data_IF_833418733520
#
_entry.id   IF_833418733520
#
_cell.length_a   1.000
_cell.length_b   1.000
_cell.length_c   1.000
_cell.angle_alpha   90.00
_cell.angle_beta   90.00
_cell.angle_gamma   90.00
#
_symmetry.space_group_name_H-M   'P 1'
#
loop_
_entity.id
_entity.type
_entity.pdbx_description
1 polymer ?
#
# COMPACT_ATOMS: atom_id res chain seq x y z
N UNK A 1 5.67 6.03 16.04
CA UNK A 1 5.03 6.80 15.45
C UNK A 1 3.08 6.98 16.66
N UNK A 2 3.07 8.85 16.67
CA UNK A 2 1.76 9.33 17.72
C UNK A 2 0.95 8.64 16.62
N UNK A 3 -0.13 8.84 17.22
CA UNK A 3 -2.03 8.95 16.82
C UNK A 3 -1.63 9.80 15.48
N UNK A 4 -1.51 11.12 15.50
CA UNK A 4 -1.67 11.76 14.60
C UNK A 4 -0.67 11.83 13.08
N UNK A 5 0.20 11.11 13.64
CA UNK A 5 1.27 10.65 12.04
C UNK A 5 0.63 9.22 11.92
N UNK A 6 0.05 8.25 12.44
CA UNK A 6 -0.79 7.28 12.08
C UNK A 6 -2.10 7.57 11.15
N UNK A 7 -3.06 8.85 11.80
CA UNK A 7 -3.92 9.21 10.74
C UNK A 7 -3.63 9.81 9.87
N UNK A 8 -2.57 10.64 9.90
CA UNK A 8 -2.16 11.18 8.63
C UNK A 8 -1.46 10.10 7.33
N UNK A 9 -0.90 9.08 8.28
CA UNK A 9 -0.61 8.03 6.73
C UNK A 9 -1.58 7.40 6.72
N UNK A 10 -2.29 6.66 7.04
CA UNK A 10 -4.02 6.10 7.24
C UNK A 10 -4.48 7.07 5.99
N UNK A 11 -4.76 8.17 6.09
CA UNK A 11 -5.14 9.40 4.71
C UNK A 11 -4.64 9.01 3.55
N UNK A 12 -2.82 9.34 3.54
CA UNK A 12 -2.17 9.31 2.52
C UNK A 12 -2.39 7.94 1.96
N UNK A 13 -1.87 6.84 2.87
CA UNK A 13 -2.46 5.58 2.15
C UNK A 13 -3.71 5.28 1.61
N UNK A 14 -4.74 5.48 1.88
CA UNK A 14 -6.05 5.46 1.67
C UNK A 14 -6.49 6.30 0.14
N UNK A 15 -5.36 7.22 0.01
CA UNK A 15 -6.18 8.19 -1.86
C UNK A 15 -4.82 7.43 -2.45
N UNK A 16 -4.02 7.00 -1.93
CA UNK A 16 -2.93 5.95 -2.78
C UNK A 16 -3.91 4.83 -3.06
N UNK A 17 -4.33 4.34 -2.62
CA UNK A 17 -5.46 2.87 -2.50
C UNK A 17 -6.66 3.08 -3.79
N UNK A 18 -7.51 4.73 -3.60
CA UNK A 18 -8.26 4.86 -4.47
C UNK A 18 -8.00 5.01 -5.96
N UNK A 19 -6.66 5.82 -6.11
CA UNK A 19 -6.14 6.22 -7.29
C UNK A 19 -5.33 4.87 -7.88
N UNK A 20 -4.90 4.21 -7.66
CA UNK A 20 -4.53 2.53 -7.71
C UNK A 20 -5.77 1.81 -8.07
N UNK A 21 -6.82 2.04 -7.42
CA UNK A 21 -7.87 0.93 -7.53
C UNK A 21 -8.90 1.50 -9.11
N UNK A 22 -8.88 2.93 -9.34
CA UNK A 22 -9.17 3.36 -10.30
C UNK A 22 -8.06 3.40 -11.53
N UNK A 23 -6.74 3.08 -11.52
CA UNK A 23 -5.57 3.04 -12.55
C UNK A 23 -5.75 1.68 -13.07
N UNK A 24 -5.72 0.47 -12.02
CA UNK A 24 -5.71 -0.70 -12.22
C UNK A 24 -6.87 -1.05 -13.37
N UNK A 25 -8.00 -1.02 -12.49
CA UNK A 25 -9.49 -0.80 -13.20
C UNK A 25 -8.71 -0.44 -15.17
N UNK A 26 -8.87 1.23 -15.16
CA UNK A 26 -8.42 1.42 -16.31
C UNK A 26 -7.26 0.99 -17.26
N UNK A 27 -6.41 0.26 -16.46
CA UNK A 27 -5.04 -0.37 -16.93
C UNK A 27 -5.85 -1.53 -17.85
N UNK A 28 -6.47 -2.48 -17.66
CA UNK A 28 -7.16 -3.70 -18.12
C UNK A 28 -8.07 -3.38 -18.92
N UNK A 29 -9.07 -2.96 -18.71
CA UNK A 29 -10.40 -2.09 -19.27
C UNK A 29 -10.49 -1.19 -20.09
N UNK A 30 -9.05 -0.22 -20.23
CA UNK A 30 -9.16 0.93 -21.36
C UNK A 30 -9.50 0.91 -22.58
N UNK A 31 -10.68 1.86 -22.84
CA UNK A 31 -11.26 1.81 -24.12
C UNK A 31 -10.12 1.65 -25.55
N UNK A 32 -9.02 2.01 -25.12
CA UNK A 32 -7.92 2.48 -26.07
C UNK A 32 -6.10 2.04 -25.55
N UNK A 33 -5.15 1.56 -26.50
CA UNK A 33 -3.83 1.58 -26.08
C UNK A 33 -3.00 2.75 -24.89
N UNK A 34 -3.78 4.31 -25.72
CA UNK A 34 -2.91 5.15 -25.12
C UNK A 34 -3.71 5.39 -23.41
N UNK A 35 -4.65 5.22 -23.42
CA UNK A 35 -5.73 5.30 -22.29
C UNK A 35 -5.19 3.98 -20.98
N UNK A 36 -5.06 3.01 -21.10
CA UNK A 36 -3.95 1.52 -20.72
C UNK A 36 -2.59 1.93 -20.16
N UNK A 37 -2.09 2.88 -21.61
CA UNK A 37 -1.00 2.48 -21.03
C UNK A 37 -0.59 3.72 -19.96
N UNK A 38 -1.36 5.16 -20.10
CA UNK A 38 -1.30 5.76 -19.11
C UNK A 38 -1.44 5.67 -17.59
N UNK A 39 -2.65 4.62 -17.90
CA UNK A 39 -3.55 4.29 -16.54
C UNK A 39 -2.32 3.10 -15.97
N UNK A 40 -1.13 2.62 -16.71
CA UNK A 40 -0.40 1.75 -16.25
C UNK A 40 0.74 2.60 -15.45
N UNK A 41 1.02 3.46 -15.68
CA UNK A 41 1.88 4.58 -15.28
C UNK A 41 1.12 5.01 -13.77
N UNK A 42 0.25 5.21 -14.02
CA UNK A 42 -0.43 5.86 -12.84
C UNK A 42 -0.62 4.82 -11.65
N UNK A 43 -0.68 3.42 -12.22
CA UNK A 43 -0.87 2.12 -11.03
C UNK A 43 0.91 2.08 -10.12
N UNK A 44 1.85 2.26 -11.58
CA UNK A 44 3.01 1.77 -10.85
C UNK A 44 3.50 3.04 -10.43
N UNK A 45 3.04 4.35 -10.47
CA UNK A 45 2.86 5.58 -9.40
C UNK A 45 2.62 5.40 -8.35
N UNK A 46 1.28 5.05 -7.95
CA UNK A 46 0.92 4.86 -6.80
C UNK A 46 1.66 3.43 -5.80
N UNK A 47 2.15 2.59 -6.63
CA UNK A 47 2.92 1.41 -5.71
C UNK A 47 3.98 1.73 -5.63
N UNK A 48 5.37 2.89 -5.85
CA UNK A 48 6.12 3.60 -5.45
C UNK A 48 5.59 4.72 -4.60
N UNK A 49 4.72 5.22 -4.68
CA UNK A 49 4.15 6.32 -3.47
C UNK A 49 3.64 5.46 -2.42
N UNK A 50 3.63 4.29 -2.38
CA UNK A 50 3.07 3.59 -1.09
C UNK A 50 4.59 3.24 -0.40
N UNK A 51 4.94 2.71 -1.41
CA UNK A 51 6.59 2.37 -0.75
C UNK A 51 7.15 3.12 -0.15
N UNK A 52 7.52 4.70 -0.90
CA UNK A 52 8.15 5.40 -0.51
C UNK A 52 7.81 5.98 0.94
N UNK A 53 5.99 5.60 1.24
CA UNK A 53 5.79 6.46 2.74
C UNK A 53 6.12 5.19 3.77
N UNK A 54 5.90 3.58 3.35
CA UNK A 54 6.33 2.48 4.02
C UNK A 54 7.45 1.73 4.42
N UNK A 55 8.51 2.50 3.35
CA UNK A 55 9.86 2.48 3.59
C UNK A 55 10.66 3.00 4.62
N UNK A 56 10.55 4.07 4.45
CA UNK A 56 10.89 5.62 5.51
C UNK A 56 10.39 5.70 7.07
N UNK A 57 9.50 4.39 7.39
CA UNK A 57 9.36 4.44 8.61
C UNK A 57 9.07 2.96 9.03
N UNK A 58 10.24 2.25 10.12
CA UNK A 58 10.69 0.57 10.60
C UNK A 58 9.19 0.57 11.09
N UNK A 59 8.57 1.20 11.80
CA UNK A 59 7.05 1.21 12.41
C UNK A 59 6.27 0.65 11.68
N UNK A 60 5.96 1.23 10.75
CA UNK A 60 5.23 0.63 9.54
C UNK A 60 5.17 -0.68 8.34
N UNK A 61 6.50 -0.37 8.50
CA UNK A 61 6.93 -1.75 7.77
C UNK A 61 6.80 -2.89 8.42
N UNK A 62 6.89 -3.05 10.13
CA UNK A 62 7.26 -4.24 11.16
C UNK A 62 5.42 -4.56 10.68
N UNK A 63 4.61 -3.30 10.56
CA UNK A 63 3.20 -3.66 10.92
C UNK A 63 2.39 -4.66 9.90
N UNK A 64 3.23 -3.63 8.58
CA UNK A 64 2.97 -4.09 7.35
C UNK A 64 3.32 -6.12 6.64
N UNK A 65 4.67 -6.33 7.86
CA UNK A 65 4.90 -7.72 7.82
C UNK A 65 4.71 -8.62 9.20
N UNK A 66 3.45 -8.06 9.54
CA UNK A 66 3.64 -8.91 10.70
C UNK A 66 4.73 -9.46 11.89
N UNK A 67 5.59 -8.36 11.44
CA UNK A 67 6.94 -7.53 12.93
C UNK A 67 7.56 -9.06 13.05
N UNK A 68 7.60 -8.82 14.59
CA UNK A 68 8.67 -10.12 15.34
C UNK A 68 8.05 -11.57 14.85
N UNK A 69 6.75 -11.82 14.31
CA UNK A 69 6.36 -13.53 14.73
C UNK A 69 6.65 -13.73 12.88
N UNK A 70 7.25 -12.77 12.22
CA UNK A 70 7.70 -13.27 10.80
C UNK A 70 8.74 -12.80 10.85
N UNK A 71 9.35 -14.46 9.87
CA UNK A 71 11.37 -14.38 10.01
C UNK A 71 11.60 -12.94 8.94
N UNK A 72 13.18 -12.62 9.13
CA UNK A 72 13.36 -11.87 8.06
C UNK A 72 13.06 -11.63 6.56
N UNK A 73 13.07 -13.40 6.54
CA UNK A 73 12.83 -14.00 4.90
C UNK A 73 11.29 -13.90 4.62
N UNK A 74 10.86 -14.26 5.56
CA UNK A 74 9.35 -14.44 5.52
C UNK A 74 9.01 -12.61 5.21
N UNK A 75 9.37 -11.37 6.24
CA UNK A 75 9.27 -10.27 5.81
C UNK A 75 9.15 -9.82 4.39
N UNK A 76 10.77 -10.34 4.16
CA UNK A 76 11.02 -10.37 2.83
C UNK A 76 9.99 -10.36 1.45
N UNK A 77 9.29 -12.07 1.48
CA UNK A 77 8.44 -12.05 0.87
C UNK A 77 7.53 -11.39 0.64
N UNK A 78 6.96 -11.26 1.90
CA UNK A 78 5.20 -10.38 2.06
C UNK A 78 5.52 -9.14 0.79
N UNK A 79 6.58 -8.63 1.46
CA UNK A 79 6.83 -6.95 0.85
C UNK A 79 6.93 -6.98 -0.30
N UNK A 80 7.60 -8.17 -0.57
CA UNK A 80 8.14 -8.61 -2.33
C UNK A 80 7.08 -8.63 -3.41
N UNK A 81 6.14 -9.07 -2.16
CA UNK A 81 4.47 -9.36 -3.05
C UNK A 81 3.96 -8.58 -3.34
N UNK A 82 3.98 -7.59 -1.64
CA UNK A 82 2.90 -6.25 -1.54
C UNK A 82 3.21 -5.57 -2.29
N UNK A 83 4.57 -5.07 -3.23
CA UNK A 83 4.81 -4.33 -4.52
C UNK A 83 4.00 -4.46 -5.73
N UNK A 84 3.51 -5.63 -5.88
CA UNK A 84 3.43 -6.21 -7.06
C UNK A 84 1.79 -5.74 -7.73
N UNK A 85 1.64 -4.94 -8.72
CA UNK A 85 0.07 -4.90 -9.28
C UNK A 85 -0.90 -5.70 -8.91
N UNK A 86 -0.65 -7.19 -9.08
CA UNK A 86 -1.48 -8.36 -8.44
C UNK A 86 -2.32 -8.62 -7.04
N UNK A 87 -1.47 -8.06 -6.22
CA UNK A 87 -1.18 -8.01 -4.82
C UNK A 87 -1.83 -7.28 -4.03
N UNK A 88 -1.24 -5.43 -4.83
CA UNK A 88 -1.29 -4.44 -4.04
C UNK A 88 -2.35 -3.76 -3.65
N UNK A 89 -3.38 -3.75 -4.55
CA UNK A 89 -4.58 -3.48 -4.29
C UNK A 89 -5.36 -4.09 -3.23
N UNK A 90 -5.42 -5.74 -3.33
CA UNK A 90 -5.85 -6.09 -1.63
C UNK A 90 -5.18 -5.77 -0.34
N UNK A 91 -3.63 -6.13 -0.67
CA UNK A 91 -2.67 -6.14 0.39
C UNK A 91 -3.06 -4.67 1.05
N UNK A 92 -2.98 -3.64 0.63
CA UNK A 92 -2.79 -1.78 1.00
C UNK A 92 -4.29 -1.84 1.30
N UNK A 93 -5.39 -2.50 1.11
CA UNK A 93 -7.07 -2.29 1.48
C UNK A 93 -6.60 -3.44 2.84
N UNK A 94 -5.90 -4.54 3.14
CA UNK A 94 -5.69 -5.25 4.56
C UNK A 94 -5.00 -4.60 5.65
N UNK A 95 -3.70 -3.83 4.84
CA UNK A 95 -3.16 -3.16 5.65
C UNK A 95 -3.26 -1.58 6.18
N UNK A 96 -4.43 -1.20 5.64
CA UNK A 96 -5.24 0.22 5.77
C UNK A 96 -5.96 -0.13 7.36
N UNK A 97 -6.65 -1.74 7.16
CA UNK A 97 -7.43 -2.13 8.83
C UNK A 97 -6.42 -2.14 9.69
N UNK A 98 -5.02 -2.42 8.87
CA UNK A 98 -4.24 -2.86 10.34
C UNK A 98 -3.61 -1.63 10.93
N UNK A 99 -4.11 -0.45 10.47
CA UNK A 99 -2.95 0.85 10.67
C UNK A 99 -4.47 1.33 11.45
N UNK A 100 -5.93 1.36 11.30
CA UNK A 100 -6.99 1.33 12.05
C UNK A 100 -6.49 1.10 13.19
N UNK A 101 -6.36 -0.66 13.13
CA UNK A 101 -6.40 -0.95 14.37
C UNK A 101 -5.04 -0.40 15.33
N UNK A 102 -4.46 -0.35 14.59
CA UNK A 102 -3.51 0.40 15.69
C UNK A 102 -3.41 1.78 16.04
N UNK A 103 -4.14 2.81 15.13
CA UNK A 103 -4.77 3.63 15.41
C UNK A 103 -5.78 3.89 16.74
N UNK A 104 -6.75 2.67 17.03
CA UNK A 104 -7.86 2.63 18.62
C UNK A 104 -6.65 1.97 19.28
N UNK A 105 -5.79 1.07 19.17
CA UNK A 105 -4.72 1.11 19.59
C UNK A 105 -4.29 1.82 21.10
N UNK A 106 -3.93 3.30 20.32
CA UNK A 106 -3.05 4.08 20.54
C UNK A 106 -4.16 5.26 21.44
N UNK A 107 -5.11 4.82 21.95
CA UNK A 107 -6.62 5.27 22.42
C UNK A 107 -6.46 5.12 23.90
#
# INVERSE_FOLDING_TARGET
>A
MDKEQWQNLYNILNQIYSDFYFAYSTSKDGKNKKIRSDAERQVDSAIRLADYHIRKNWEVFELLTDGKETSGFGRAIIYDEFVLPRYFGRDLSDFLNKIKEKIKSLD
#
